data_IF_081148916091
#
_entry.id   IF_081148916091
#
_cell.length_a   1.000
_cell.length_b   1.000
_cell.length_c   1.000
_cell.angle_alpha   90.00
_cell.angle_beta   90.00
_cell.angle_gamma   90.00
#
_symmetry.space_group_name_H-M   'P 1'
#
loop_
_entity.id
_entity.type
_entity.pdbx_description
1 polymer ?
#
# COMPACT_ATOMS: atom_id res chain seq x y z
N UNK A 1 -7.05 -18.40 -13.46
CA UNK A 1 -6.82 -16.94 -13.52
C UNK A 1 -4.92 -16.69 -13.27
N UNK A 2 -4.20 -15.99 -13.65
CA UNK A 2 -3.10 -15.35 -13.56
C UNK A 2 -2.72 -14.91 -12.05
N UNK A 3 -2.31 -15.45 -11.22
CA UNK A 3 -1.75 -14.59 -10.28
C UNK A 3 -0.97 -13.48 -10.44
N UNK A 4 -1.09 -12.57 -10.09
CA UNK A 4 -0.05 -11.27 -9.70
C UNK A 4 0.22 -11.04 -8.09
N UNK A 5 1.34 -10.60 -8.30
CA UNK A 5 2.08 -10.06 -6.74
C UNK A 5 1.74 -8.95 -7.05
N UNK A 6 1.73 -8.07 -5.78
CA UNK A 6 1.73 -6.52 -5.87
C UNK A 6 2.69 -6.24 -4.63
N UNK A 7 3.53 -5.13 -4.87
CA UNK A 7 4.24 -4.35 -3.24
C UNK A 7 3.94 -2.93 -3.34
N UNK A 8 4.07 -2.20 -2.70
CA UNK A 8 4.71 -1.01 -2.26
C UNK A 8 5.84 -0.49 -2.13
N UNK A 9 6.06 0.16 -3.09
CA UNK A 9 7.59 1.28 -3.00
C UNK A 9 7.35 2.14 -2.72
N UNK A 10 8.45 2.97 -1.93
CA UNK A 10 8.04 4.06 -0.90
C UNK A 10 9.21 5.51 -1.87
N UNK A 11 8.68 5.68 -2.24
CA UNK A 11 9.33 7.02 -3.04
C UNK A 11 10.41 8.03 -2.34
N UNK A 12 9.82 8.23 -1.18
CA UNK A 12 10.48 9.17 -0.02
C UNK A 12 11.95 8.18 0.63
N UNK A 13 11.53 7.49 0.66
CA UNK A 13 12.81 6.67 1.23
C UNK A 13 13.24 5.80 0.35
N UNK A 14 13.46 5.65 -0.73
CA UNK A 14 13.51 4.63 -2.25
C UNK A 14 13.36 3.34 -1.38
N UNK A 15 12.60 2.86 -0.78
CA UNK A 15 12.50 1.84 -0.03
C UNK A 15 11.48 0.66 -0.56
N UNK A 16 11.63 -0.60 -0.89
CA UNK A 16 10.55 -1.47 -1.32
C UNK A 16 10.03 -1.90 0.13
N UNK A 17 9.21 -1.61 0.33
CA UNK A 17 8.00 -2.06 1.77
C UNK A 17 7.16 -3.22 0.80
N UNK A 18 7.89 -4.23 1.26
CA UNK A 18 6.67 -5.15 1.09
C UNK A 18 5.51 -5.31 1.88
N UNK A 19 4.57 -4.32 1.88
CA UNK A 19 3.49 -4.30 2.50
C UNK A 19 2.78 -5.55 2.51
N UNK A 20 2.28 -5.81 0.98
CA UNK A 20 0.94 -6.88 0.90
C UNK A 20 1.51 -8.13 -0.25
N UNK A 21 2.57 -9.37 0.81
CA UNK A 21 3.21 -10.57 0.07
C UNK A 21 2.18 -11.22 -0.26
N UNK A 22 1.58 -11.69 -1.25
CA UNK A 22 0.30 -13.13 -1.19
C UNK A 22 -1.22 -12.29 -1.26
N UNK A 23 -1.33 -11.13 -1.43
CA UNK A 23 -2.99 -10.91 -2.00
C UNK A 23 -3.61 -10.45 -3.13
N UNK A 24 -4.46 -11.36 -3.98
CA UNK A 24 -4.72 -11.31 -5.10
C UNK A 24 -5.86 -10.00 -6.05
N UNK A 25 -6.42 -9.16 -4.75
CA UNK A 25 -6.40 -7.96 -5.11
C UNK A 25 -6.18 -6.54 -4.86
N UNK A 26 -6.24 -5.44 -5.58
CA UNK A 26 -6.16 -4.20 -4.92
C UNK A 26 -6.47 -4.01 -3.39
N UNK A 27 -7.90 -4.24 -3.33
CA UNK A 27 -8.12 -3.56 -2.03
C UNK A 27 -7.79 -4.49 -0.60
N UNK A 28 -6.85 -5.47 -0.81
CA UNK A 28 -5.98 -6.29 0.04
C UNK A 28 -4.82 -5.26 0.35
N UNK A 29 -4.29 -4.86 -1.32
CA UNK A 29 -2.92 -3.61 -0.82
C UNK A 29 -3.54 -2.41 -0.33
N UNK A 30 -4.61 -2.22 -0.17
CA UNK A 30 -4.86 -0.62 0.63
C UNK A 30 -5.24 -0.98 1.80
N UNK A 31 -5.93 -2.11 2.02
CA UNK A 31 -6.20 -2.08 3.35
C UNK A 31 -4.35 -2.01 4.30
N UNK A 32 -3.51 -3.18 3.94
CA UNK A 32 -2.45 -3.22 4.14
C UNK A 32 -2.08 -1.65 4.28
N UNK A 33 -1.99 -1.17 2.94
CA UNK A 33 -1.46 0.56 3.07
C UNK A 33 -1.77 1.43 4.25
N UNK A 34 -3.17 1.19 4.54
CA UNK A 34 -4.14 1.86 5.60
C UNK A 34 -3.38 1.63 7.00
N UNK A 35 -3.31 0.23 7.03
CA UNK A 35 -2.62 0.36 8.45
C UNK A 35 -1.32 0.20 8.97
N UNK A 36 -0.38 0.27 7.69
CA UNK A 36 0.74 0.91 7.88
C UNK A 36 0.86 2.88 8.18
N UNK A 37 -0.06 3.34 7.11
CA UNK A 37 0.13 4.42 8.08
C UNK A 37 -0.39 4.70 8.75
N UNK A 38 -1.61 4.01 9.43
CA UNK A 38 -2.17 4.24 10.70
C UNK A 38 -0.70 4.01 11.93
N UNK A 39 0.60 3.45 11.82
CA UNK A 39 1.11 3.18 12.30
C UNK A 39 1.96 4.48 13.17
N UNK A 40 1.72 5.37 12.61
CA UNK A 40 1.81 7.33 12.82
C UNK A 40 0.63 7.27 13.95
N UNK A 41 1.12 8.54 15.04
CA UNK A 41 0.13 9.15 15.48
C UNK A 41 -0.71 9.97 14.62
N UNK A 42 -1.70 9.69 14.51
CA UNK A 42 -3.16 10.77 13.52
C UNK A 42 -3.93 11.46 14.45
N UNK A 43 -4.33 12.30 14.26
CA UNK A 43 -6.02 12.59 14.92
C UNK A 43 -6.90 11.71 14.61
N UNK A 44 -8.41 11.85 15.12
CA UNK A 44 -9.27 10.60 14.53
C UNK A 44 -9.98 11.24 13.22
N UNK A 45 -9.55 12.77 13.02
CA UNK A 45 -10.31 13.18 11.60
C UNK A 45 -9.25 12.97 10.37
N UNK A 46 -7.51 12.75 11.13
CA UNK A 46 -6.92 11.97 10.00
C UNK A 46 -7.21 10.63 9.40
N UNK A 47 -6.91 9.92 10.64
CA UNK A 47 -7.33 8.34 11.03
C UNK A 47 -8.73 8.17 9.85
N UNK A 48 -10.10 8.97 9.75
CA UNK A 48 -11.01 9.09 9.16
C UNK A 48 -10.77 9.27 7.15
N UNK A 49 -9.88 9.97 7.25
CA UNK A 49 -9.48 10.50 5.68
C UNK A 49 -8.59 9.31 5.26
N UNK A 50 -7.72 8.91 5.85
CA UNK A 50 -7.02 8.07 5.65
C UNK A 50 -7.74 6.46 5.02
N UNK A 51 -8.62 6.04 6.24
CA UNK A 51 -9.83 4.69 5.99
C UNK A 51 -10.53 4.97 4.76
N UNK A 52 -10.85 6.34 4.29
CA UNK A 52 -11.56 6.67 3.12
C UNK A 52 -11.42 6.85 1.92
N UNK A 53 -10.26 6.82 2.04
CA UNK A 53 -9.58 7.35 0.41
C UNK A 53 -9.63 5.91 -0.07
N UNK A 54 -9.19 6.33 -1.79
CA UNK A 54 -8.80 5.26 -2.45
C UNK A 54 -7.41 5.15 -3.09
N UNK A 55 -7.57 3.82 -3.29
CA UNK A 55 -5.91 3.06 -2.96
C UNK A 55 -5.02 4.42 -4.00
N UNK A 56 -5.78 4.87 -4.90
CA UNK A 56 -5.07 5.58 -6.09
C UNK A 56 -4.66 7.01 -5.15
N UNK A 57 -5.78 7.68 -4.42
CA UNK A 57 -5.62 8.92 -3.65
C UNK A 57 -4.36 8.44 -2.42
N UNK A 58 -4.17 7.39 -1.28
CA UNK A 58 -3.28 6.88 -0.70
C UNK A 58 -1.78 7.06 -1.41
N UNK A 59 -1.74 6.29 -2.43
CA UNK A 59 -0.39 6.33 -3.38
C UNK A 59 0.22 7.58 -3.53
N UNK A 60 -0.65 8.44 -4.15
CA UNK A 60 0.03 9.81 -4.21
C UNK A 60 0.17 10.67 -3.06
N UNK A 61 -0.84 11.04 -2.08
CA UNK A 61 -0.61 11.44 -0.87
C UNK A 61 0.67 11.29 -0.26
N UNK A 62 0.64 9.78 -0.33
CA UNK A 62 2.00 9.67 0.58
C UNK A 62 3.38 9.20 -0.16
N UNK A 63 3.03 9.32 -1.30
CA UNK A 63 4.19 9.17 -2.53
C UNK A 63 4.23 7.37 -2.48
N UNK A 64 3.51 6.68 -2.42
CA UNK A 64 3.80 5.20 -2.69
C UNK A 64 3.91 4.86 -4.40
N UNK A 65 4.44 4.32 -4.90
CA UNK A 65 3.94 3.29 -5.92
C UNK A 65 3.76 1.86 -5.61
N UNK A 66 2.54 1.68 -6.79
CA UNK A 66 2.70 0.27 -6.82
C UNK A 66 2.75 -0.76 -7.58
N UNK A 67 4.06 -1.92 -7.57
CA UNK A 67 4.88 -2.30 -8.58
C UNK A 67 3.82 -3.80 -8.39
N UNK A 68 4.25 -4.13 -9.86
CA UNK A 68 3.40 -5.47 -10.07
C UNK A 68 3.95 -6.22 -10.57
N UNK A 69 4.18 -7.82 -10.14
CA UNK A 69 4.85 -8.89 -10.98
C UNK A 69 4.23 -9.99 -10.98
N UNK A 70 5.07 -11.08 -12.35
CA UNK A 70 3.80 -12.51 -11.85
C UNK A 70 4.79 -13.27 -11.46
N UNK A 71 5.60 -12.86 -10.69
CA UNK A 71 6.12 -14.26 -9.61
C UNK A 71 6.62 -13.13 -8.66
N UNK A 72 6.66 -13.87 -7.47
CA UNK A 72 6.99 -13.23 -5.79
C UNK A 72 7.91 -12.23 -6.20
N UNK A 73 7.65 -10.72 -5.54
CA UNK A 73 8.58 -10.31 -5.22
C UNK A 73 9.50 -10.89 -4.36
N UNK A 74 10.91 -10.86 -4.26
CA UNK A 74 12.01 -11.22 -3.38
C UNK A 74 12.22 -10.02 -2.34
N UNK A 75 12.40 -9.87 -1.00
CA UNK A 75 12.85 -8.78 -0.40
C UNK A 75 14.18 -10.08 0.24
#
# INVERSE_FOLDING_TARGET
MKKYYYALFDNQNNRTTSIGINKASKDAVKNRLIDFLLLGNFSEEGENSIKTNTLSELLNYYEFALLKSRVPFKI
#
